data_IF_570303128242
#
_entry.id   IF_570303128242
#
_cell.length_a   1.000
_cell.length_b   1.000
_cell.length_c   1.000
_cell.angle_alpha   90.00
_cell.angle_beta   90.00
_cell.angle_gamma   90.00
#
_symmetry.space_group_name_H-M   'P 1'
#
loop_
_entity.id
_entity.type
_entity.pdbx_description
1 polymer ?
#
# COMPACT_ATOMS: atom_id res chain seq x y z
N UNK A 1 82.33 8.32 -106.03
CA UNK A 1 80.93 7.93 -106.81
C UNK A 1 79.58 7.66 -106.18
N UNK A 2 78.51 8.68 -106.40
CA UNK A 2 77.25 8.51 -105.40
C UNK A 2 76.56 7.18 -105.51
N UNK A 3 75.61 6.72 -104.91
CA UNK A 3 74.86 6.03 -105.04
C UNK A 3 73.96 5.60 -103.81
N UNK A 4 73.15 6.16 -103.62
CA UNK A 4 71.44 5.76 -103.47
C UNK A 4 71.51 5.29 -101.94
N UNK A 5 71.19 6.18 -101.32
CA UNK A 5 70.42 5.46 -99.64
C UNK A 5 69.13 5.64 -99.50
N UNK A 6 68.51 5.55 -100.84
CA UNK A 6 67.24 5.93 -100.59
C UNK A 6 66.29 4.74 -100.53
N UNK A 7 67.19 3.63 -100.61
CA UNK A 7 66.23 2.69 -100.29
C UNK A 7 66.08 2.19 -98.98
N UNK A 8 66.69 2.42 -97.91
CA UNK A 8 66.41 2.21 -96.72
C UNK A 8 65.80 2.76 -95.97
N UNK A 9 65.09 3.99 -96.50
CA UNK A 9 64.15 4.72 -95.34
C UNK A 9 62.58 4.43 -95.78
N UNK A 10 62.76 3.42 -97.23
CA UNK A 10 60.90 3.23 -97.39
C UNK A 10 60.49 2.05 -96.68
N UNK A 11 61.66 1.03 -96.56
CA UNK A 11 61.44 0.01 -95.43
C UNK A 11 61.23 -0.20 -93.62
N UNK A 12 61.42 1.00 -93.32
CA UNK A 12 61.59 1.27 -91.99
C UNK A 12 60.12 2.22 -91.66
N UNK A 13 59.58 2.72 -92.19
CA UNK A 13 58.09 3.78 -92.85
C UNK A 13 56.96 2.15 -92.99
N UNK A 14 57.12 1.32 -93.37
CA UNK A 14 56.33 0.08 -93.70
C UNK A 14 56.24 -0.74 -92.52
N UNK A 15 57.28 -0.84 -91.22
CA UNK A 15 57.25 -1.72 -90.53
C UNK A 15 56.52 -1.09 -89.16
N UNK A 16 56.49 0.07 -89.17
CA UNK A 16 55.67 0.94 -88.39
C UNK A 16 53.93 1.06 -87.86
N UNK A 17 53.32 0.64 -89.01
CA UNK A 17 51.82 0.45 -89.67
C UNK A 17 51.01 -0.58 -88.88
N UNK A 18 52.02 -1.49 -88.27
CA UNK A 18 51.07 -2.71 -87.59
C UNK A 18 51.06 -2.64 -86.16
N UNK A 19 51.43 -1.78 -85.07
CA UNK A 19 50.78 -1.67 -84.10
C UNK A 19 49.07 -1.24 -83.87
N UNK A 20 48.24 -2.29 -83.92
CA UNK A 20 46.98 -2.36 -83.88
C UNK A 20 46.37 -1.66 -82.48
N UNK A 21 46.48 -0.68 -82.32
CA UNK A 21 45.48 -0.31 -80.87
C UNK A 21 44.76 -1.00 -80.40
N UNK A 22 44.28 -2.30 -80.12
CA UNK A 22 43.90 -3.14 -78.89
C UNK A 22 42.76 -2.15 -78.31
N UNK A 23 42.17 -1.46 -78.83
CA UNK A 23 41.05 -0.53 -78.33
C UNK A 23 40.64 -1.92 -77.18
N UNK A 24 40.69 -1.42 -76.25
CA UNK A 24 40.14 -2.47 -74.86
C UNK A 24 38.48 -1.71 -74.56
N UNK A 25 38.15 -3.14 -75.05
CA UNK A 25 36.14 -2.85 -74.84
C UNK A 25 36.48 -2.48 -73.28
N UNK A 26 35.86 -1.18 -72.82
CA UNK A 26 35.30 -0.38 -71.98
C UNK A 26 34.08 -1.49 -71.72
N UNK A 27 34.36 -2.55 -70.46
CA UNK A 27 33.13 -3.19 -70.18
C UNK A 27 32.35 -1.51 -69.70
N UNK A 28 30.91 -1.51 -70.66
CA UNK A 28 30.24 -0.64 -69.90
C UNK A 28 29.21 -1.13 -68.78
N UNK A 29 29.53 -0.83 -67.62
CA UNK A 29 29.29 -1.23 -66.04
C UNK A 29 27.70 -1.31 -66.07
N UNK A 30 26.83 -1.78 -65.57
CA UNK A 30 25.45 -1.80 -64.99
C UNK A 30 25.33 -0.17 -64.73
N UNK A 31 24.70 0.32 -64.66
CA UNK A 31 24.36 1.83 -64.38
C UNK A 31 24.07 1.66 -62.84
N UNK A 32 24.51 1.85 -62.00
CA UNK A 32 23.88 2.11 -60.62
C UNK A 32 23.38 2.87 -60.39
N UNK A 33 22.51 2.82 -59.35
CA UNK A 33 22.28 4.14 -58.67
C UNK A 33 22.95 4.11 -57.50
N UNK A 34 23.64 5.43 -57.40
CA UNK A 34 24.15 5.63 -55.88
C UNK A 34 23.69 7.07 -55.21
N UNK A 35 23.44 6.46 -53.92
CA UNK A 35 23.10 7.19 -52.87
C UNK A 35 24.35 7.63 -51.95
N UNK A 36 24.34 9.39 -51.82
CA UNK A 36 25.66 9.47 -50.88
C UNK A 36 24.79 9.35 -49.51
N UNK A 37 25.70 8.40 -48.75
CA UNK A 37 25.13 7.91 -47.32
C UNK A 37 25.41 9.18 -46.22
N UNK A 38 24.01 9.73 -45.95
CA UNK A 38 24.72 10.68 -44.98
C UNK A 38 24.47 10.16 -43.40
N UNK A 39 24.75 10.57 -42.50
CA UNK A 39 24.59 10.43 -41.42
C UNK A 39 23.28 11.82 -40.63
N UNK A 40 22.16 10.69 -40.07
CA UNK A 40 20.94 11.50 -39.57
C UNK A 40 20.62 11.12 -38.38
N UNK A 41 20.57 11.80 -37.58
CA UNK A 41 19.55 10.96 -36.08
C UNK A 41 18.62 10.34 -36.08
N UNK A 42 17.85 9.69 -36.02
CA UNK A 42 16.79 8.70 -36.47
C UNK A 42 16.28 8.22 -34.88
N UNK A 43 15.47 8.77 -34.47
CA UNK A 43 14.27 8.40 -33.65
C UNK A 43 14.14 6.65 -33.56
N UNK A 44 14.68 6.39 -32.91
CA UNK A 44 14.13 4.66 -32.77
C UNK A 44 12.78 4.54 -31.30
N UNK A 45 11.77 4.51 -31.67
CA UNK A 45 10.92 4.14 -30.48
C UNK A 45 10.61 2.70 -30.92
N UNK A 46 10.29 1.98 -29.62
CA UNK A 46 10.40 0.74 -29.27
C UNK A 46 8.90 0.83 -27.98
N UNK A 47 8.04 -0.49 -28.74
CA UNK A 47 6.89 -0.47 -27.68
C UNK A 47 7.16 -1.70 -26.76
N UNK A 48 7.30 -1.11 -25.17
CA UNK A 48 7.23 -2.37 -24.23
C UNK A 48 5.94 -2.75 -23.82
N UNK A 49 5.53 -3.77 -22.76
CA UNK A 49 4.75 -4.23 -22.52
C UNK A 49 5.32 -3.79 -21.17
N UNK A 50 4.55 -3.04 -20.35
CA UNK A 50 4.80 -2.66 -18.79
C UNK A 50 3.40 -2.48 -17.77
N UNK A 51 3.69 -3.21 -16.66
CA UNK A 51 2.59 -2.61 -15.73
C UNK A 51 3.03 -1.62 -15.26
N UNK A 52 2.27 -0.25 -14.74
CA UNK A 52 2.28 0.80 -13.95
C UNK A 52 2.25 0.49 -12.58
N UNK A 53 2.78 0.62 -11.70
CA UNK A 53 2.66 0.47 -10.19
C UNK A 53 2.82 1.57 -9.35
N UNK A 54 2.37 1.70 -8.74
CA UNK A 54 2.27 3.12 -7.31
C UNK A 54 4.01 3.28 -6.77
N UNK A 55 4.33 4.01 -6.81
CA UNK A 55 5.79 4.41 -6.25
C UNK A 55 5.49 3.69 -4.62
N UNK A 56 4.60 4.60 -3.73
CA UNK A 56 4.23 4.44 -2.97
C UNK A 56 2.88 3.95 -2.71
N UNK A 57 2.19 2.82 -2.05
CA UNK A 57 1.24 2.20 -1.92
C UNK A 57 0.71 1.07 -0.74
N UNK A 58 -0.21 1.50 -0.35
CA UNK A 58 -0.64 1.60 1.57
C UNK A 58 -1.86 0.57 1.29
N UNK A 59 -1.93 -0.58 2.33
CA UNK A 59 -3.11 -1.03 2.35
C UNK A 59 -4.12 -0.03 3.52
N UNK A 60 -5.03 0.25 3.12
CA UNK A 60 -5.59 0.62 4.56
C UNK A 60 -6.74 -0.25 5.09
N UNK A 61 -6.59 -1.04 6.45
CA UNK A 61 -7.19 -2.10 7.29
C UNK A 61 -8.13 -1.30 8.17
N UNK A 62 -9.28 -1.91 8.52
CA UNK A 62 -10.13 -1.90 9.41
C UNK A 62 -9.45 -2.35 11.08
N UNK A 63 -9.01 -1.58 12.10
CA UNK A 63 -8.86 -2.05 13.30
C UNK A 63 -10.56 -2.85 13.92
N UNK A 64 -11.42 -2.86 13.24
CA UNK A 64 -12.52 -3.66 13.99
C UNK A 64 -13.42 -4.32 12.69
N UNK A 65 -13.78 -5.54 13.75
CA UNK A 65 -14.49 -5.85 12.72
C UNK A 65 -16.07 -5.68 12.13
N UNK A 66 -16.92 -5.72 10.92
CA UNK A 66 -17.67 -5.35 11.08
C UNK A 66 -18.44 -5.27 9.45
N UNK A 67 -19.47 -4.88 9.80
CA UNK A 67 -20.41 -4.49 7.83
C UNK A 67 -20.11 -3.18 7.95
N UNK A 68 -19.48 -2.81 6.46
CA UNK A 68 -19.37 -1.87 5.73
C UNK A 68 -20.55 -0.94 5.51
N UNK A 69 -21.61 0.17 5.86
CA UNK A 69 -22.28 0.65 5.85
C UNK A 69 -22.22 1.82 4.63
N UNK A 70 -21.14 2.44 4.57
CA UNK A 70 -21.03 3.41 3.02
C UNK A 70 -19.23 3.93 2.92
N UNK A 71 -19.14 4.27 1.61
CA UNK A 71 -18.04 4.62 1.19
C UNK A 71 -18.04 5.82 1.16
N UNK A 72 -17.17 7.04 1.16
CA UNK A 72 -17.11 8.40 1.74
C UNK A 72 -16.47 9.05 0.83
N UNK A 73 -15.83 8.25 0.01
CA UNK A 73 -14.02 8.68 -1.28
C UNK A 73 -15.06 8.05 -2.39
N UNK A 74 -14.81 8.59 -3.68
CA UNK A 74 -14.63 8.01 -4.94
C UNK A 74 -13.55 7.39 -5.20
N UNK A 75 -13.35 6.22 -6.19
CA UNK A 75 -12.20 5.78 -6.60
C UNK A 75 -12.11 6.50 -7.48
N UNK A 76 -10.34 6.99 -7.52
CA UNK A 76 -9.64 7.17 -8.97
C UNK A 76 -9.41 8.61 -8.34
N UNK A 77 -9.84 9.00 -7.20
CA UNK A 77 -9.89 10.33 -6.26
C UNK A 77 -9.16 10.70 -5.64
N UNK A 78 -8.30 11.38 -5.84
CA UNK A 78 -7.43 12.28 -4.52
C UNK A 78 -8.12 11.82 -2.69
N UNK A 79 -7.59 11.57 -1.75
CA UNK A 79 -7.95 11.82 -0.38
C UNK A 79 -6.82 12.62 0.23
N UNK A 80 -7.84 12.80 1.02
CA UNK A 80 -6.69 14.50 2.51
C UNK A 80 -6.32 13.40 3.63
N UNK A 81 -5.61 13.83 4.05
CA UNK A 81 -5.06 13.51 5.58
C UNK A 81 -6.10 13.47 6.51
N UNK A 82 -6.70 12.00 7.37
CA UNK A 82 -7.50 12.06 7.99
C UNK A 82 -9.46 11.95 7.74
N UNK A 83 -9.31 12.07 6.16
CA UNK A 83 -10.42 12.18 5.46
C UNK A 83 -11.12 10.41 5.87
N UNK A 84 -12.06 10.49 6.34
CA UNK A 84 -13.23 9.20 6.72
C UNK A 84 -13.59 8.98 5.15
N UNK A 85 -12.30 7.50 4.85
CA UNK A 85 -12.79 6.86 4.01
C UNK A 85 -14.13 5.85 3.93
N UNK A 86 -14.37 5.30 5.12
CA UNK A 86 -15.62 4.12 5.00
C UNK A 86 -16.57 4.29 6.45
N UNK A 87 -17.68 4.13 6.70
CA UNK A 87 -18.61 4.00 8.01
C UNK A 87 -18.90 2.51 8.12
N UNK A 88 -18.44 1.78 9.09
CA UNK A 88 -18.89 0.59 9.38
C UNK A 88 -19.49 0.63 10.50
N UNK A 89 -20.62 -0.35 10.24
CA UNK A 89 -22.26 -0.13 11.54
C UNK A 89 -21.54 -0.15 12.93
N UNK A 90 -21.71 0.44 13.61
CA UNK A 90 -21.34 1.00 14.90
C UNK A 90 -22.49 -0.45 16.02
N UNK A 91 -23.47 -0.21 15.52
CA UNK A 91 -24.63 -0.92 16.18
C UNK A 91 -24.52 -2.24 17.68
N UNK A 92 -23.71 -3.24 16.68
CA UNK A 92 -22.83 -4.13 17.46
C UNK A 92 -21.88 -3.82 18.84
N UNK A 93 -21.15 -2.95 18.71
CA UNK A 93 -20.47 -2.41 19.44
C UNK A 93 -21.24 -1.21 20.71
N UNK A 94 -22.57 -0.50 20.24
CA UNK A 94 -23.17 -0.26 20.81
C UNK A 94 -23.73 -0.91 21.79
N UNK A 95 -24.38 -2.30 21.59
CA UNK A 95 -24.70 -3.38 22.22
C UNK A 95 -24.00 -3.24 23.28
N UNK A 96 -22.38 -3.82 22.89
CA UNK A 96 -21.90 -4.79 23.28
C UNK A 96 -21.04 -3.63 24.90
N UNK A 97 -21.20 -2.26 24.51
CA UNK A 97 -20.75 -1.05 25.49
C UNK A 97 -22.10 -1.27 26.39
N UNK A 98 -23.21 -1.43 26.17
CA UNK A 98 -24.50 -1.27 27.15
C UNK A 98 -24.55 -2.26 27.77
N UNK A 99 -24.08 -3.57 26.88
CA UNK A 99 -24.14 -4.37 27.83
C UNK A 99 -23.10 -4.82 29.14
N UNK A 100 -21.93 -3.96 28.89
CA UNK A 100 -20.85 -4.12 30.03
C UNK A 100 -21.36 -2.77 30.90
N UNK A 101 -22.38 -1.79 30.53
CA UNK A 101 -22.64 -0.92 31.40
C UNK A 101 -23.59 -1.32 32.61
N UNK A 102 -24.68 -2.33 31.95
CA UNK A 102 -25.41 -2.98 32.72
C UNK A 102 -24.55 -3.74 33.54
N UNK A 103 -23.99 -4.59 33.38
CA UNK A 103 -22.70 -5.56 34.55
C UNK A 103 -21.98 -4.88 35.45
N UNK A 104 -21.77 -3.71 34.91
CA UNK A 104 -21.15 -2.75 36.20
C UNK A 104 -21.68 -2.36 37.19
N UNK A 105 -23.23 -1.94 36.48
CA UNK A 105 -24.47 -1.71 37.45
C UNK A 105 -25.07 -2.65 38.25
N UNK A 106 -25.22 -4.16 37.61
CA UNK A 106 -24.93 -5.61 38.40
C UNK A 106 -23.64 -5.46 39.95
N UNK A 107 -22.30 -5.31 39.39
CA UNK A 107 -21.89 -5.42 40.27
C UNK A 107 -21.74 -4.15 41.45
N UNK A 108 -21.89 -3.02 41.17
CA UNK A 108 -22.03 -2.05 41.67
C UNK A 108 -23.32 -2.36 42.83
N UNK A 109 -24.09 -2.70 42.18
CA UNK A 109 -25.27 -2.95 43.31
C UNK A 109 -24.87 -3.84 44.52
N UNK A 110 -23.80 -5.21 44.03
CA UNK A 110 -23.82 -6.36 44.93
C UNK A 110 -22.69 -5.61 45.53
N UNK A 111 -21.61 -4.80 45.72
CA UNK A 111 -21.01 -4.00 46.29
C UNK A 111 -21.23 -3.37 47.02
N UNK A 112 -22.58 -2.67 46.89
CA UNK A 112 -23.31 -1.47 47.71
C UNK A 112 -24.02 -2.52 48.79
N UNK A 113 -24.62 -3.76 48.17
CA UNK A 113 -25.15 -4.93 49.04
C UNK A 113 -24.31 -5.38 49.96
N UNK A 114 -23.04 -5.90 50.00
CA UNK A 114 -21.89 -6.41 51.15
C UNK A 114 -21.30 -5.44 51.79
N UNK A 115 -21.27 -4.31 50.98
CA UNK A 115 -20.87 -2.81 52.45
C UNK A 115 -21.73 -2.82 53.07
N UNK A 116 -22.67 -3.16 53.18
CA UNK A 116 -24.01 -2.99 53.69
C UNK A 116 -24.13 -4.18 54.92
N UNK A 117 -23.75 -4.89 54.38
CA UNK A 117 -23.24 -6.51 55.43
C UNK A 117 -22.10 -6.32 56.33
N UNK A 118 -21.07 -5.88 55.77
CA UNK A 118 -20.35 -5.28 56.81
C UNK A 118 -20.26 -4.27 57.87
N UNK A 119 -21.15 -2.95 57.32
CA UNK A 119 -21.04 -1.95 58.29
C UNK A 119 -22.32 -2.12 59.45
N UNK A 120 -22.94 -3.10 59.19
CA UNK A 120 -24.23 -4.12 59.52
C UNK A 120 -23.36 -5.15 60.92
N UNK A 121 -22.49 -5.89 60.32
CA UNK A 121 -21.97 -7.24 61.30
C UNK A 121 -20.59 -6.51 62.33
N UNK A 122 -20.23 -5.67 61.87
CA UNK A 122 -19.07 -4.53 62.15
C UNK A 122 -19.48 -4.56 64.22
N UNK A 123 -20.03 -3.51 64.33
CA UNK A 123 -20.73 -3.08 65.68
C UNK A 123 -21.47 -4.20 66.65
N UNK A 124 -22.07 -4.93 65.75
CA UNK A 124 -22.60 -6.44 66.09
C UNK A 124 -21.32 -7.47 66.86
N UNK A 125 -20.62 -7.67 66.54
CA UNK A 125 -19.24 -8.10 66.64
C UNK A 125 -18.79 -7.68 67.86
N UNK A 126 -18.54 -6.42 67.52
CA UNK A 126 -17.88 -5.14 68.88
C UNK A 126 -18.60 -5.68 70.01
N UNK A 127 -19.91 -6.03 70.02
CA UNK A 127 -20.77 -6.14 71.11
C UNK A 127 -20.85 -7.76 71.29
N UNK A 128 -20.07 -8.60 70.77
CA UNK A 128 -20.49 -9.60 70.77
C UNK A 128 -21.53 -10.61 70.30
N UNK A 129 -21.89 -9.74 69.42
CA UNK A 129 -23.30 -10.21 69.04
C UNK A 129 -23.11 -11.12 67.49
N UNK A 130 -21.82 -10.96 66.90
CA UNK A 130 -21.52 -11.41 65.56
C UNK A 130 -20.28 -12.52 65.81
N UNK A 131 -20.31 -13.58 65.49
CA UNK A 131 -18.73 -14.18 65.28
C UNK A 131 -17.81 -13.38 64.31
N UNK A 132 -16.17 -13.75 64.47
CA UNK A 132 -15.36 -13.29 64.01
C UNK A 132 -15.46 -13.51 62.20
N UNK A 133 -15.86 -14.68 62.16
CA UNK A 133 -15.98 -15.80 60.79
C UNK A 133 -16.76 -14.90 60.50
N UNK A 134 -18.07 -14.45 61.12
CA UNK A 134 -18.84 -13.89 60.00
C UNK A 134 -18.62 -12.40 59.69
N UNK A 135 -17.98 -12.09 60.58
CA UNK A 135 -17.21 -10.22 60.03
C UNK A 135 -16.27 -10.71 58.96
N UNK A 136 -15.54 -11.79 59.31
CA UNK A 136 -14.15 -12.27 58.26
C UNK A 136 -15.16 -12.42 56.72
N UNK A 137 -15.86 -13.17 56.65
CA UNK A 137 -16.61 -13.57 55.45
C UNK A 137 -17.50 -12.27 54.87
N UNK A 138 -17.57 -11.54 55.61
CA UNK A 138 -18.52 -10.48 54.98
C UNK A 138 -17.65 -9.39 54.26
N UNK A 139 -16.49 -9.24 55.53
CA UNK A 139 -15.12 -8.39 54.10
C UNK A 139 -14.29 -9.23 53.52
N UNK A 140 -14.54 -10.34 53.30
CA UNK A 140 -13.77 -10.69 51.99
C UNK A 140 -15.15 -10.92 51.02
N UNK A 141 -16.40 -10.95 51.24
CA UNK A 141 -17.01 -10.89 50.03
C UNK A 141 -17.44 -9.45 49.46
N UNK A 142 -16.94 -8.65 50.65
CA UNK A 142 -17.12 -7.32 50.04
C UNK A 142 -15.93 -6.57 49.24
N UNK A 143 -14.59 -7.19 49.43
CA UNK A 143 -13.62 -6.85 49.03
C UNK A 143 -13.57 -7.64 47.56
N UNK A 144 -14.21 -9.27 47.05
CA UNK A 144 -14.62 -9.47 46.24
C UNK A 144 -15.42 -8.99 45.32
N UNK A 145 -16.53 -8.16 45.89
CA UNK A 145 -17.41 -7.33 44.92
C UNK A 145 -16.59 -6.25 44.39
N UNK A 146 -15.90 -5.58 45.43
CA UNK A 146 -15.20 -4.41 45.11
C UNK A 146 -13.92 -4.73 43.86
N UNK A 147 -13.68 -6.24 43.71
CA UNK A 147 -12.62 -6.12 42.41
C UNK A 147 -13.54 -6.69 41.71
N UNK A 148 -14.82 -7.13 41.28
CA UNK A 148 -15.54 -7.18 40.49
C UNK A 148 -15.90 -6.12 39.90
N UNK A 149 -16.17 -4.82 40.18
CA UNK A 149 -16.83 -3.83 40.11
C UNK A 149 -15.23 -2.55 39.18
N UNK A 150 -14.10 -3.13 39.56
CA UNK A 150 -12.83 -2.16 39.02
C UNK A 150 -12.77 -3.34 37.70
N UNK A 151 -13.01 -4.67 37.82
CA UNK A 151 -13.09 -5.31 36.73
C UNK A 151 -14.08 -5.07 35.33
N UNK A 152 -15.31 -4.45 36.16
CA UNK A 152 -16.46 -4.41 34.56
C UNK A 152 -16.14 -3.12 34.61
N UNK A 153 -15.70 -1.70 35.54
CA UNK A 153 -15.28 -0.83 34.68
C UNK A 153 -14.15 -0.54 33.62
N UNK A 154 -13.05 -1.65 34.10
CA UNK A 154 -12.35 -2.17 33.09
C UNK A 154 -12.58 -2.30 31.54
N UNK A 155 -13.88 -3.06 31.44
CA UNK A 155 -14.40 -4.00 30.48
C UNK A 155 -15.36 -2.73 29.64
N UNK A 156 -15.94 -1.72 30.32
CA UNK A 156 -16.69 -1.05 30.32
C UNK A 156 -15.77 0.15 29.36
N UNK A 157 -14.73 0.85 30.06
CA UNK A 157 -13.74 1.51 29.56
C UNK A 157 -13.70 1.14 28.11
N UNK A 158 -13.13 0.00 27.87
CA UNK A 158 -12.60 -0.98 26.80
C UNK A 158 -13.93 -0.83 25.64
N UNK A 159 -14.76 -1.28 26.22
CA UNK A 159 -15.82 -0.95 25.34
C UNK A 159 -16.22 0.04 24.60
N UNK A 160 -16.42 0.95 25.16
CA UNK A 160 -16.48 2.24 24.91
C UNK A 160 -15.22 3.55 23.81
N UNK A 161 -13.74 2.50 24.23
CA UNK A 161 -12.39 2.37 23.42
C UNK A 161 -12.56 2.28 21.76
N UNK A 162 -13.31 1.21 21.95
CA UNK A 162 -13.62 1.01 20.29
C UNK A 162 -15.10 1.81 19.99
N UNK A 163 -15.75 2.02 20.16
CA UNK A 163 -17.35 3.06 20.32
C UNK A 163 -16.67 4.37 19.74
N UNK A 164 -15.71 5.53 20.72
CA UNK A 164 -15.40 6.13 20.13
C UNK A 164 -14.23 6.44 19.37
N UNK A 165 -13.39 5.31 18.92
CA UNK A 165 -12.90 5.19 18.03
C UNK A 165 -13.31 5.25 16.13
N UNK A 166 -14.58 4.30 16.52
CA UNK A 166 -15.40 4.25 15.13
C UNK A 166 -16.23 5.85 14.92
N UNK A 167 -16.55 6.76 16.04
CA UNK A 167 -16.88 7.87 15.70
C UNK A 167 -16.01 9.05 15.54
N UNK A 168 -14.53 8.70 15.43
CA UNK A 168 -13.72 9.57 15.22
C UNK A 168 -13.07 9.22 14.04
N UNK A 169 -13.15 8.25 13.75
CA UNK A 169 -13.22 8.10 12.26
C UNK A 169 -14.21 8.09 11.43
N UNK A 170 -15.59 8.74 11.88
CA UNK A 170 -16.65 9.03 10.95
C UNK A 170 -16.55 10.26 11.11
N UNK A 171 -15.51 11.44 11.37
CA UNK A 171 -15.36 12.77 11.40
C UNK A 171 -15.56 13.67 12.55
N UNK A 172 -14.97 14.49 12.76
CA UNK A 172 -14.47 16.36 13.34
C UNK A 172 -15.01 16.94 12.13
N UNK A 173 -16.39 16.62 11.84
CA UNK A 173 -17.00 17.67 11.43
C UNK A 173 -16.66 19.02 12.19
#
# INVERSE_FOLDING_TARGET
MRVNNWLSGFACVLLLGVVGCKKDKIREGIPVVVEKVGVDDVEIFGDYVGRIRARQFVEVHARVEGYLEKMLFEEGKRVERNQPLFIINPDLYKARADKAAAQLKKDEAQELKTGRDVERLRPLYEQNAASQLDLDNAIAAYESAKANVAMSKADLAQAHKVVSRMSAALGNG
#
